data_IF_801986668933
#
_entry.id   IF_801986668933
#
_cell.length_a   1.000
_cell.length_b   1.000
_cell.length_c   1.000
_cell.angle_alpha   90.00
_cell.angle_beta   90.00
_cell.angle_gamma   90.00
#
_symmetry.space_group_name_H-M   'P 1'
#
loop_
_entity.id
_entity.type
_entity.pdbx_description
1 polymer ?
#
# COMPACT_ATOMS: atom_id res chain seq x y z
N UNK A 1 2.06 -15.04 -22.34
CA UNK A 1 2.05 -14.68 -20.76
C UNK A 1 2.38 -16.21 -20.30
N UNK A 2 3.03 -16.68 -19.73
CA UNK A 2 3.42 -18.18 -19.09
C UNK A 2 2.01 -17.90 -17.61
N UNK A 3 1.48 -18.86 -16.84
CA UNK A 3 0.67 -18.77 -15.90
C UNK A 3 1.31 -18.33 -14.74
N UNK A 4 2.49 -18.43 -14.59
CA UNK A 4 3.40 -17.21 -13.59
C UNK A 4 3.48 -16.51 -13.27
N UNK A 5 4.05 -16.09 -14.51
CA UNK A 5 4.21 -14.43 -14.41
C UNK A 5 2.66 -13.70 -14.55
N UNK A 6 1.30 -13.91 -15.12
CA UNK A 6 0.34 -14.26 -14.85
C UNK A 6 -0.24 -13.84 -13.52
N UNK A 7 0.09 -14.57 -12.65
CA UNK A 7 -0.29 -14.84 -10.84
C UNK A 7 0.75 -13.51 -10.61
N UNK A 8 2.03 -13.79 -10.76
CA UNK A 8 2.90 -12.58 -10.19
C UNK A 8 2.55 -11.12 -10.31
N UNK A 9 1.99 -10.45 -11.44
CA UNK A 9 1.78 -9.46 -11.84
C UNK A 9 0.22 -8.95 -11.02
N UNK A 10 -0.64 -9.78 -11.16
CA UNK A 10 -2.42 -9.70 -10.48
C UNK A 10 -1.95 -9.70 -8.60
N UNK A 11 -0.86 -10.52 -8.41
CA UNK A 11 -0.23 -10.41 -7.09
C UNK A 11 0.27 -8.53 -6.80
N UNK A 12 1.41 -8.26 -7.60
CA UNK A 12 1.96 -6.98 -7.31
C UNK A 12 1.04 -5.93 -7.70
N UNK A 13 -0.20 -6.18 -8.18
CA UNK A 13 -1.05 -4.61 -8.86
C UNK A 13 -1.94 -4.93 -7.54
N UNK A 14 -2.46 -5.99 -7.04
CA UNK A 14 -3.32 -6.37 -5.59
C UNK A 14 -2.35 -5.49 -4.51
N UNK A 15 -1.27 -5.86 -4.24
CA UNK A 15 -0.28 -5.06 -3.35
C UNK A 15 0.13 -3.81 -3.52
N UNK A 16 0.28 -3.36 -4.80
CA UNK A 16 0.44 -1.95 -5.12
C UNK A 16 -0.73 -1.09 -4.84
N UNK A 17 -2.28 -1.66 -5.26
CA UNK A 17 -3.89 -1.19 -4.43
C UNK A 17 -3.79 -0.77 -3.09
N UNK A 18 -3.65 -2.30 -2.51
CA UNK A 18 -3.92 -1.99 -0.80
C UNK A 18 -2.97 -0.74 -0.34
N UNK A 19 -1.59 -0.91 -0.60
CA UNK A 19 -0.48 -0.34 0.24
C UNK A 19 -0.74 1.54 -0.13
N UNK A 20 -0.93 1.47 -1.42
CA UNK A 20 -0.75 2.72 -2.47
C UNK A 20 -2.29 3.56 -2.11
N UNK A 21 -3.54 2.89 -2.18
CA UNK A 21 -4.91 3.08 -1.59
C UNK A 21 -4.62 3.26 0.72
N UNK A 22 -4.11 2.77 1.34
CA UNK A 22 -3.54 2.78 2.27
C UNK A 22 -2.91 4.29 2.59
N UNK A 23 -1.70 4.31 2.17
CA UNK A 23 -1.44 5.55 1.74
C UNK A 23 -1.85 7.02 1.76
N UNK A 24 -3.13 6.75 0.56
CA UNK A 24 -3.90 8.06 -0.04
C UNK A 24 -4.98 8.51 1.12
N UNK A 25 -5.81 7.43 1.71
CA UNK A 25 -6.00 7.74 2.61
C UNK A 25 -5.65 7.82 3.89
N UNK A 26 -4.57 7.12 4.36
CA UNK A 26 -4.23 8.14 5.62
C UNK A 26 -3.92 9.38 5.35
N UNK A 27 -3.47 9.90 4.24
CA UNK A 27 -2.80 11.32 4.27
C UNK A 27 -4.09 12.50 3.95
N UNK A 28 -4.81 11.34 3.29
CA UNK A 28 -6.82 11.87 3.80
C UNK A 28 -7.23 12.38 4.57
N UNK A 29 -7.04 11.45 5.69
CA UNK A 29 -7.50 11.17 7.53
C UNK A 29 -8.73 10.69 7.22
N UNK A 30 -8.62 9.42 6.33
CA UNK A 30 -9.96 8.83 6.02
C UNK A 30 -9.39 7.26 6.14
N UNK A 31 -8.21 6.79 6.55
CA UNK A 31 -8.09 5.61 6.48
C UNK A 31 -8.66 4.82 8.10
N UNK A 32 -9.45 4.29 8.11
CA UNK A 32 -10.89 3.45 9.00
C UNK A 32 -9.69 3.02 9.76
N UNK A 33 -10.08 2.74 10.92
CA UNK A 33 -8.94 2.60 12.47
C UNK A 33 -9.08 0.57 11.77
N UNK A 34 -8.30 -0.09 11.65
CA UNK A 34 -8.47 -1.70 11.58
C UNK A 34 -6.97 -2.18 11.94
N UNK A 35 -6.61 -3.64 12.19
CA UNK A 35 -5.89 -4.80 12.16
C UNK A 35 -5.05 -4.66 11.91
N UNK A 36 -4.58 -4.51 10.30
CA UNK A 36 -3.68 -4.81 8.95
C UNK A 36 -2.80 -3.85 8.50
N UNK A 37 -3.37 -2.28 8.42
CA UNK A 37 -2.43 -1.46 7.88
C UNK A 37 -2.73 0.06 8.67
N UNK A 38 -1.19 0.24 8.11
CA UNK A 38 -1.10 1.25 9.05
C UNK A 38 -0.14 1.47 10.40
N UNK A 39 0.30 2.31 10.92
CA UNK A 39 0.83 2.11 11.77
C UNK A 39 -0.23 2.11 13.41
N UNK A 40 0.04 1.04 14.14
CA UNK A 40 -0.85 0.24 15.23
C UNK A 40 -0.28 -0.06 16.21
N UNK A 41 0.92 0.92 16.84
CA UNK A 41 0.98 1.26 18.27
C UNK A 41 -0.24 1.28 19.12
N UNK A 42 -0.06 0.93 20.55
CA UNK A 42 -0.66 1.00 22.06
C UNK A 42 -1.03 2.95 22.02
N UNK A 43 -0.42 3.56 21.32
CA UNK A 43 -0.38 4.96 21.26
C UNK A 43 -1.13 5.48 20.30
N UNK A 44 -1.20 4.86 18.79
CA UNK A 44 -2.16 5.27 17.72
C UNK A 44 -3.57 4.64 18.17
N UNK A 45 -4.01 3.54 18.75
CA UNK A 45 -5.38 3.00 18.84
C UNK A 45 -6.48 3.78 20.28
N UNK A 46 -5.37 4.93 20.79
CA UNK A 46 -5.85 5.24 21.92
C UNK A 46 -7.22 6.47 21.62
N UNK A 47 -7.40 6.87 20.37
CA UNK A 47 -8.52 7.51 19.99
C UNK A 47 -8.53 7.83 18.07
N UNK A 48 -9.26 8.21 17.49
CA UNK A 48 -9.18 8.67 15.68
C UNK A 48 -8.41 9.08 15.68
N UNK A 49 -8.23 10.79 16.67
CA UNK A 49 -7.49 11.82 16.21
C UNK A 49 -5.88 11.17 16.65
N UNK A 50 -5.70 10.33 17.36
CA UNK A 50 -4.18 9.96 17.32
C UNK A 50 -3.92 8.95 16.38
N UNK A 51 -5.18 7.77 15.92
CA UNK A 51 -4.70 7.28 14.97
C UNK A 51 -4.53 8.13 13.29
N UNK A 52 -5.18 9.28 12.95
CA UNK A 52 -5.29 9.77 11.88
C UNK A 52 -4.27 10.63 11.74
N UNK A 53 -3.56 11.58 12.99
CA UNK A 53 -2.06 11.90 13.31
C UNK A 53 -0.74 10.79 12.81
N UNK A 54 -0.83 9.71 13.42
CA UNK A 54 0.51 9.18 12.87
C UNK A 54 0.02 8.36 11.62
N UNK A 55 -0.83 7.57 11.15
CA UNK A 55 -1.38 7.86 9.93
C UNK A 55 -1.26 8.57 8.76
N UNK A 56 -1.13 9.99 8.50
CA UNK A 56 -0.82 11.02 8.15
C UNK A 56 0.69 10.87 7.99
N UNK A 57 0.99 10.90 9.10
CA UNK A 57 2.59 10.93 8.94
C UNK A 57 3.40 9.93 8.35
N UNK A 58 2.68 8.67 8.18
CA UNK A 58 3.35 7.59 7.50
C UNK A 58 2.76 7.35 6.02
N UNK A 59 1.77 8.15 5.70
CA UNK A 59 1.38 8.43 4.74
C UNK A 59 2.12 7.91 3.17
N UNK A 60 2.54 9.30 2.98
CA UNK A 60 3.72 9.01 1.92
C UNK A 60 4.39 7.75 1.88
N UNK A 61 5.20 6.72 3.43
CA UNK A 61 5.91 6.33 2.95
C UNK A 61 5.08 4.69 2.08
N UNK A 62 4.23 4.50 2.38
CA UNK A 62 2.63 3.82 2.18
C UNK A 62 2.31 3.98 0.58
N UNK A 63 2.15 5.28 0.50
CA UNK A 63 1.90 5.83 -1.25
C UNK A 63 3.31 5.21 -2.13
N UNK A 64 4.24 5.82 -1.91
CA UNK A 64 5.46 5.74 -2.42
C UNK A 64 6.24 4.19 -2.26
N UNK A 65 5.28 3.55 -1.23
CA UNK A 65 6.09 1.77 -1.40
C UNK A 65 4.63 1.30 -2.93
N UNK A 66 3.57 1.79 -2.48
CA UNK A 66 2.49 1.33 -3.22
C UNK A 66 3.09 2.28 -5.04
N UNK A 67 3.26 2.89 -5.34
CA UNK A 67 3.88 3.47 -6.52
C UNK A 67 5.08 2.57 -7.15
N UNK A 68 6.24 2.22 -5.96
CA UNK A 68 7.26 1.12 -6.53
C UNK A 68 6.87 0.06 -6.76
N UNK A 69 5.63 -0.24 -6.06
CA UNK A 69 5.05 -1.87 -6.65
C UNK A 69 4.41 -1.61 -7.91
N UNK A 70 3.59 -0.53 -8.21
CA UNK A 70 2.61 -0.52 -9.37
C UNK A 70 3.81 -0.36 -10.77
N UNK A 71 5.25 0.61 -10.54
CA UNK A 71 5.94 0.61 -11.66
C UNK A 71 6.62 -0.74 -11.48
N UNK A 72 6.82 -1.68 -10.73
CA UNK A 72 6.75 -2.83 -10.49
C UNK A 72 6.41 -4.11 -11.89
N UNK A 73 4.90 -3.62 -11.56
CA UNK A 73 3.66 -4.42 -12.09
C UNK A 73 4.15 -4.18 -13.45
N UNK A 74 4.27 -2.53 -13.60
CA UNK A 74 4.07 -2.20 -15.19
C UNK A 74 5.27 -2.62 -16.30
N UNK A 75 6.89 -2.69 -14.94
CA UNK A 75 7.70 -3.30 -15.70
C UNK A 75 8.29 -4.54 -15.70
N UNK A 76 7.53 -5.49 -14.93
CA UNK A 76 8.12 -6.78 -15.33
C UNK A 76 7.73 -7.42 -16.60
N UNK A 77 6.50 -7.18 -17.35
CA UNK A 77 5.67 -7.97 -18.76
C UNK A 77 7.10 -7.22 -19.70
N UNK A 78 7.27 -5.93 -19.80
CA UNK A 78 8.08 -5.39 -20.41
C UNK A 78 9.74 -5.59 -20.38
N UNK A 79 10.21 -6.44 -19.26
CA UNK A 79 11.74 -6.92 -19.62
C UNK A 79 11.56 -8.09 -19.84
N UNK A 80 11.09 -9.08 -21.07
CA UNK A 80 10.52 -9.54 -21.69
C UNK A 80 11.63 -10.63 -21.62
N UNK A 81 11.30 -12.03 -21.09
CA UNK A 81 12.63 -13.08 -21.02
C UNK A 81 12.37 -14.32 -20.07
N UNK A 82 11.47 -15.06 -19.72
CA UNK A 82 11.34 -16.54 -19.28
C UNK A 82 10.32 -17.32 -20.28
#
# INVERSE_FOLDING_TARGET
MNAVLVVVVVLLAGLALVVGATGALAMAGKLPGNDILGVRTPETRKSPEAWDVANRAAGPAFLGSGLTLLLGTVALPLVGGW
#
